data_IF_246592786734
#
_entry.id   IF_246592786734
#
_cell.length_a   1.000
_cell.length_b   1.000
_cell.length_c   1.000
_cell.angle_alpha   90.00
_cell.angle_beta   90.00
_cell.angle_gamma   90.00
#
_symmetry.space_group_name_H-M   'P 1'
#
loop_
_entity.id
_entity.type
_entity.pdbx_description
1 polymer ?
#
# COMPACT_ATOMS: atom_id res chain seq x y z
N UNK A 1 27.04 -44.86 -52.83
CA UNK A 1 26.04 -43.87 -52.26
C UNK A 1 26.19 -43.79 -50.89
N UNK A 2 26.55 -43.78 -49.94
CA UNK A 2 26.37 -43.63 -48.73
C UNK A 2 27.46 -42.89 -47.81
N UNK A 3 28.13 -41.77 -48.23
CA UNK A 3 29.00 -40.78 -47.59
C UNK A 3 28.37 -39.20 -47.12
N UNK A 4 26.98 -39.30 -47.75
CA UNK A 4 26.75 -37.70 -47.62
C UNK A 4 25.08 -37.51 -45.93
N UNK A 5 24.55 -38.51 -46.05
CA UNK A 5 24.08 -38.81 -44.83
C UNK A 5 24.53 -38.33 -43.51
N UNK A 6 26.07 -38.85 -43.42
CA UNK A 6 26.44 -39.03 -42.01
C UNK A 6 27.11 -37.47 -41.60
N UNK A 7 27.33 -36.17 -42.71
CA UNK A 7 27.59 -35.14 -42.48
C UNK A 7 26.15 -34.46 -42.54
N UNK A 8 25.08 -34.51 -42.57
CA UNK A 8 23.63 -33.68 -42.80
C UNK A 8 23.67 -34.21 -41.13
N UNK A 9 23.90 -35.43 -40.11
CA UNK A 9 23.18 -35.81 -38.79
C UNK A 9 23.90 -35.19 -37.73
N UNK A 10 25.88 -35.07 -38.52
CA UNK A 10 26.67 -34.18 -37.61
C UNK A 10 26.01 -32.72 -37.54
N UNK A 11 25.34 -32.13 -39.00
CA UNK A 11 25.28 -30.72 -38.95
C UNK A 11 23.44 -30.49 -38.38
N UNK A 12 22.93 -30.93 -37.87
CA UNK A 12 22.04 -31.45 -37.18
C UNK A 12 21.84 -31.56 -35.84
N UNK A 13 23.03 -32.17 -35.60
CA UNK A 13 23.71 -32.63 -34.12
C UNK A 13 24.18 -31.44 -33.25
N UNK A 14 24.71 -30.51 -34.51
CA UNK A 14 25.94 -29.48 -33.92
C UNK A 14 24.56 -28.20 -33.79
N UNK A 15 24.35 -27.89 -34.69
CA UNK A 15 22.62 -26.91 -34.60
C UNK A 15 21.69 -27.24 -33.51
N UNK A 16 21.75 -28.57 -33.19
CA UNK A 16 21.00 -28.86 -31.61
C UNK A 16 21.55 -28.59 -30.57
N UNK A 17 23.14 -28.48 -30.65
CA UNK A 17 23.75 -28.25 -29.53
C UNK A 17 24.52 -26.58 -29.63
N UNK A 18 24.07 -26.09 -30.15
CA UNK A 18 24.23 -24.46 -30.51
C UNK A 18 22.47 -23.87 -29.58
N UNK A 19 21.73 -24.62 -30.28
CA UNK A 19 20.16 -23.99 -29.42
C UNK A 19 20.22 -24.17 -28.11
N UNK A 20 20.70 -25.55 -27.97
CA UNK A 20 20.61 -26.24 -26.32
C UNK A 20 21.24 -25.47 -25.65
N UNK A 21 22.42 -24.78 -25.90
CA UNK A 21 23.24 -23.75 -25.54
C UNK A 21 23.00 -22.33 -24.87
N UNK A 22 21.86 -22.03 -26.56
CA UNK A 22 21.29 -20.47 -26.12
C UNK A 22 20.26 -20.10 -25.58
N UNK A 23 19.28 -21.61 -25.22
CA UNK A 23 18.05 -21.56 -24.66
C UNK A 23 19.24 -21.80 -22.89
N UNK A 24 19.76 -22.62 -22.61
CA UNK A 24 20.15 -22.46 -21.50
C UNK A 24 20.67 -21.15 -20.85
N UNK A 25 22.07 -20.32 -21.77
CA UNK A 25 21.92 -19.16 -21.37
C UNK A 25 20.66 -17.76 -21.06
N UNK A 26 19.96 -18.52 -21.98
CA UNK A 26 18.56 -17.16 -21.70
C UNK A 26 17.98 -17.58 -20.70
N UNK A 27 18.15 -19.26 -20.02
CA UNK A 27 17.68 -19.71 -18.62
C UNK A 27 18.02 -19.20 -17.33
N UNK A 28 19.47 -19.27 -17.79
CA UNK A 28 20.47 -18.41 -16.82
C UNK A 28 20.30 -16.80 -16.71
N UNK A 29 20.36 -16.03 -17.83
CA UNK A 29 19.75 -14.59 -17.63
C UNK A 29 18.28 -14.35 -16.97
N UNK A 30 17.51 -15.15 -17.38
CA UNK A 30 16.35 -14.77 -16.53
C UNK A 30 16.32 -15.84 -14.96
N UNK A 31 17.16 -16.89 -14.68
CA UNK A 31 17.07 -17.01 -13.75
C UNK A 31 17.71 -16.00 -12.44
N UNK A 32 18.93 -15.80 -12.97
CA UNK A 32 19.45 -14.47 -12.44
C UNK A 32 18.62 -13.53 -12.20
N UNK A 33 18.24 -13.07 -13.33
CA UNK A 33 17.29 -11.48 -12.99
C UNK A 33 16.02 -11.91 -12.18
N UNK A 34 15.61 -12.95 -12.14
CA UNK A 34 14.24 -13.02 -10.95
C UNK A 34 15.07 -13.82 -9.58
N UNK A 35 16.20 -14.02 -9.41
CA UNK A 35 16.88 -14.08 -8.28
C UNK A 35 17.01 -12.58 -7.50
N UNK A 36 17.54 -11.98 -8.19
CA UNK A 36 18.20 -10.66 -7.78
C UNK A 36 16.82 -9.72 -7.60
N UNK A 37 15.78 -9.77 -8.75
CA UNK A 37 14.36 -8.83 -7.89
C UNK A 37 13.98 -9.39 -7.13
N UNK A 38 13.79 -11.11 -7.11
CA UNK A 38 13.77 -11.08 -5.39
C UNK A 38 14.23 -10.97 -4.22
N UNK A 39 15.90 -11.28 -4.33
CA UNK A 39 16.62 -10.17 -3.43
C UNK A 39 16.47 -8.80 -2.73
N UNK A 40 16.03 -7.72 -3.69
CA UNK A 40 16.02 -6.39 -3.66
C UNK A 40 14.29 -6.69 -3.12
N UNK A 41 12.87 -7.21 -3.46
CA UNK A 41 11.60 -7.03 -2.63
C UNK A 41 12.29 -7.65 -1.51
N UNK A 42 12.70 -8.53 -0.64
CA UNK A 42 13.29 -9.22 0.63
C UNK A 42 13.41 -7.93 1.48
N UNK A 43 15.00 -7.46 0.95
CA UNK A 43 15.16 -6.42 1.28
C UNK A 43 14.77 -4.87 1.65
N UNK A 44 13.49 -5.07 0.49
CA UNK A 44 12.04 -3.67 0.69
C UNK A 44 11.54 -4.50 1.78
N UNK A 45 11.10 -5.44 1.88
CA UNK A 45 10.21 -6.22 2.77
C UNK A 45 11.12 -5.88 4.57
N UNK A 46 12.07 -6.13 4.46
CA UNK A 46 12.53 -6.20 5.66
C UNK A 46 12.88 -4.56 6.00
N UNK A 47 13.47 -3.74 5.40
CA UNK A 47 12.74 -2.10 5.80
C UNK A 47 12.00 -1.61 6.20
N UNK A 48 10.67 -2.39 5.69
CA UNK A 48 9.58 -1.64 5.69
C UNK A 48 8.93 -2.46 6.70
N UNK A 49 9.47 -3.07 6.98
CA UNK A 49 8.16 -4.46 8.16
C UNK A 49 9.46 -4.77 9.73
N UNK A 50 9.92 -5.00 9.45
CA UNK A 50 11.00 -4.98 10.75
C UNK A 50 11.99 -3.72 11.34
N UNK A 51 12.70 -3.40 10.11
CA UNK A 51 13.80 -2.33 10.16
C UNK A 51 12.80 -0.67 11.35
N UNK A 52 11.66 -0.79 10.02
CA UNK A 52 10.49 0.26 10.31
C UNK A 52 10.40 0.41 11.75
N UNK A 53 9.99 -0.99 11.99
CA UNK A 53 9.34 -0.82 13.64
C UNK A 53 10.29 -1.03 14.45
N UNK A 54 11.75 -1.21 14.59
CA UNK A 54 12.65 -1.20 15.60
C UNK A 54 13.34 0.46 15.39
N UNK A 55 13.51 1.60 14.16
CA UNK A 55 13.80 2.16 14.13
C UNK A 55 13.04 3.06 15.50
N UNK A 56 13.52 4.12 15.87
CA UNK A 56 13.05 5.54 17.03
C UNK A 56 12.12 5.60 16.26
N UNK A 57 10.77 5.78 17.51
CA UNK A 57 9.79 6.02 17.24
C UNK A 57 9.68 7.91 16.33
N UNK A 58 9.03 8.01 15.07
CA UNK A 58 9.37 9.13 14.34
C UNK A 58 8.07 10.36 15.43
N UNK A 59 8.59 11.25 15.93
CA UNK A 59 7.84 12.13 16.40
C UNK A 59 7.46 12.97 14.91
N UNK A 60 5.48 12.50 14.83
CA UNK A 60 5.64 13.10 13.46
C UNK A 60 5.25 15.03 13.65
N UNK A 61 5.31 15.48 14.68
CA UNK A 61 5.28 17.34 15.12
C UNK A 61 6.38 17.55 13.89
N UNK A 62 7.54 17.23 14.56
CA UNK A 62 8.85 17.33 14.05
C UNK A 62 9.32 17.17 12.71
N UNK A 63 8.45 15.83 12.13
CA UNK A 63 8.87 15.17 10.85
C UNK A 63 7.90 16.21 10.19
N UNK A 64 6.52 16.53 10.11
CA UNK A 64 5.17 16.78 9.25
C UNK A 64 5.23 18.84 9.28
N UNK A 65 5.94 19.12 10.31
CA UNK A 65 6.13 20.48 10.56
C UNK A 65 4.44 21.40 11.72
N UNK A 66 3.61 20.22 12.17
CA UNK A 66 3.07 20.17 13.42
C UNK A 66 2.11 19.85 14.03
N UNK A 67 1.51 19.74 14.88
CA UNK A 67 0.90 18.68 15.78
C UNK A 67 -0.27 18.29 15.62
N UNK A 68 -0.88 18.88 14.43
CA UNK A 68 -2.31 18.47 13.71
C UNK A 68 -2.54 17.38 12.99
N UNK A 69 -3.48 16.75 13.16
CA UNK A 69 -3.95 15.15 12.34
C UNK A 69 -5.50 15.48 12.29
N UNK A 70 -5.64 15.15 11.32
CA UNK A 70 -7.28 15.46 10.65
C UNK A 70 -7.33 13.30 10.60
N UNK A 71 -8.65 12.86 10.96
CA UNK A 71 -8.30 11.53 10.44
C UNK A 71 -10.09 11.39 10.30
N UNK A 72 -10.49 11.17 8.37
CA UNK A 72 -11.97 10.76 8.31
C UNK A 72 -12.12 9.39 8.94
N UNK A 73 -13.57 8.97 9.11
CA UNK A 73 -14.31 7.48 9.12
C UNK A 73 -13.64 7.36 10.90
N UNK A 74 -13.49 8.12 11.54
CA UNK A 74 -12.96 8.28 12.98
C UNK A 74 -13.96 7.43 14.09
N UNK A 75 -15.14 7.17 14.31
CA UNK A 75 -16.22 6.18 14.70
C UNK A 75 -15.90 5.05 15.08
N UNK A 76 -15.37 4.59 14.26
CA UNK A 76 -15.14 3.13 14.30
C UNK A 76 -14.09 2.24 13.31
N UNK A 77 -13.57 0.94 13.46
CA UNK A 77 -12.38 0.13 13.23
C UNK A 77 -11.33 0.72 13.01
N UNK A 78 -10.67 0.86 11.94
CA UNK A 78 -9.37 1.50 11.42
C UNK A 78 -9.27 2.85 11.70
N UNK A 79 -10.25 3.92 11.32
CA UNK A 79 -9.93 4.89 11.62
C UNK A 79 -10.07 5.19 13.30
N UNK A 80 -11.17 4.88 13.83
CA UNK A 80 -10.81 5.13 15.30
C UNK A 80 -9.43 4.88 15.61
N UNK A 81 -8.84 3.89 15.40
CA UNK A 81 -7.36 3.13 15.76
C UNK A 81 -6.47 3.96 15.64
N UNK A 82 -6.27 4.70 13.93
CA UNK A 82 -5.79 5.97 14.24
C UNK A 82 -5.89 7.36 14.57
N UNK A 83 -7.01 7.49 15.04
CA UNK A 83 -7.02 8.76 15.90
C UNK A 83 -6.24 8.74 16.85
N UNK A 84 -6.62 7.22 17.63
CA UNK A 84 -5.96 7.14 18.76
C UNK A 84 -4.56 6.90 18.98
N UNK A 85 -3.85 6.00 18.17
CA UNK A 85 -2.38 6.40 18.13
C UNK A 85 -2.01 7.12 17.84
N UNK A 86 -2.36 8.12 16.76
CA UNK A 86 -1.41 9.64 16.34
C UNK A 86 -1.93 10.37 17.95
N UNK A 87 -3.10 10.46 18.77
CA UNK A 87 -3.57 10.73 19.75
C UNK A 87 -2.22 10.57 20.32
N UNK A 88 -1.66 9.17 21.13
CA UNK A 88 -0.76 8.58 21.78
C UNK A 88 0.31 8.89 21.31
N UNK A 89 0.65 9.22 20.22
CA UNK A 89 1.98 9.84 19.17
C UNK A 89 1.95 11.09 19.62
N UNK A 90 1.21 11.91 20.49
CA UNK A 90 1.59 13.59 20.44
C UNK A 90 0.59 14.34 19.89
N UNK A 91 -0.51 13.77 18.78
CA UNK A 91 -0.99 14.66 17.68
C UNK A 91 -1.79 15.20 18.18
N UNK A 92 -2.42 16.17 18.46
CA UNK A 92 -3.63 16.88 18.14
C UNK A 92 -4.33 16.14 16.90
N UNK A 93 -5.57 15.60 17.42
CA UNK A 93 -6.57 14.73 16.34
C UNK A 93 -7.83 15.48 16.12
N UNK A 94 -7.99 16.33 14.64
CA UNK A 94 -9.72 15.96 14.72
C UNK A 94 -10.40 14.66 13.99
N UNK A 95 -11.44 14.83 14.62
CA UNK A 95 -12.17 13.46 14.19
C UNK A 95 -13.21 13.98 12.83
N UNK A 96 -13.42 13.88 11.63
CA UNK A 96 -14.06 13.66 10.69
C UNK A 96 -15.09 12.69 10.68
N UNK A 97 -16.23 12.54 11.06
CA UNK A 97 -17.31 11.87 10.59
C UNK A 97 -18.22 12.33 9.57
N UNK A 98 -19.28 11.91 9.31
CA UNK A 98 -21.01 12.41 8.45
C UNK A 98 -21.15 14.09 8.87
N UNK A 99 -20.45 14.91 9.66
CA UNK A 99 -21.09 16.06 10.24
C UNK A 99 -20.23 16.87 9.58
N UNK A 100 -20.60 18.47 9.00
CA UNK A 100 -20.17 19.06 8.42
C UNK A 100 -19.88 20.38 9.38
N UNK A 101 -18.59 20.30 9.86
CA UNK A 101 -18.15 22.17 10.82
C UNK A 101 -16.52 21.80 9.98
N UNK A 102 -16.33 23.08 9.62
CA UNK A 102 -15.14 23.70 9.12
C UNK A 102 -14.05 23.38 9.50
N UNK A 103 -13.10 23.16 8.92
CA UNK A 103 -11.63 22.95 9.36
C UNK A 103 -10.39 23.49 8.23
N UNK A 104 -10.69 24.69 7.51
CA UNK A 104 -9.72 25.16 6.49
C UNK A 104 -8.84 25.92 7.36
N UNK A 105 -7.97 25.42 8.29
CA UNK A 105 -6.81 26.23 8.56
C UNK A 105 -5.24 25.13 9.51
N UNK A 106 -6.13 24.10 10.16
CA UNK A 106 -4.93 23.20 10.99
C UNK A 106 -4.28 21.97 10.78
N UNK A 107 -4.70 20.93 9.50
CA UNK A 107 -4.55 19.60 9.49
C UNK A 107 -2.69 19.85 8.84
N UNK A 108 -1.62 18.78 9.64
CA UNK A 108 -0.47 18.01 9.17
C UNK A 108 -0.66 16.86 8.65
N UNK A 109 -1.22 16.53 9.32
CA UNK A 109 -1.76 15.14 8.66
C UNK A 109 -2.98 14.13 8.51
N UNK A 110 -3.41 13.75 7.36
CA UNK A 110 -4.32 13.38 7.52
C UNK A 110 -4.79 11.72 7.08
N UNK A 111 -5.26 10.90 7.66
CA UNK A 111 -5.81 9.86 7.22
C UNK A 111 -6.98 9.76 6.10
N UNK A 112 -7.53 9.44 5.01
CA UNK A 112 -8.76 9.66 4.38
C UNK A 112 -9.16 7.97 4.14
N UNK A 113 -9.92 7.14 5.53
CA UNK A 113 -10.89 6.42 5.60
C UNK A 113 -11.86 6.59 4.50
N UNK A 114 -11.51 6.42 3.02
CA UNK A 114 -12.87 6.25 2.17
C UNK A 114 -13.08 5.22 1.86
N UNK A 115 -14.06 4.42 2.45
CA UNK A 115 -14.20 2.80 1.60
C UNK A 115 -15.51 2.27 3.05
N UNK A 116 -16.29 2.78 2.37
CA UNK A 116 -17.65 2.13 3.21
C UNK A 116 -18.16 0.40 2.09
N UNK A 117 -17.85 -0.37 2.73
CA UNK A 117 -18.80 -1.29 2.52
C UNK A 117 -20.28 -1.49 2.66
N UNK A 118 -20.78 -1.17 1.40
CA UNK A 118 -22.25 -1.14 1.32
C UNK A 118 -22.77 -2.24 1.01
N UNK A 119 -24.04 -2.19 2.20
CA UNK A 119 -24.92 -2.96 1.91
C UNK A 119 -25.83 -3.06 -0.02
N UNK A 120 -25.56 -1.62 -0.55
CA UNK A 120 -26.65 -1.38 -1.47
C UNK A 120 -25.69 -0.56 -2.46
N UNK A 121 -25.76 -0.59 -3.32
CA UNK A 121 -25.11 0.19 -4.34
C UNK A 121 -25.50 1.74 -4.90
N UNK A 122 -24.90 2.32 -4.71
CA UNK A 122 -24.62 4.24 -4.56
C UNK A 122 -24.33 4.68 -6.51
N UNK A 123 -24.90 5.97 -6.11
CA UNK A 123 -24.37 6.87 -7.48
C UNK A 123 -22.65 7.27 -6.76
N UNK A 124 -22.10 7.66 -8.46
CA UNK A 124 -21.12 7.80 -8.24
C UNK A 124 -19.92 9.29 -7.36
N UNK A 125 -21.17 10.49 -7.46
CA UNK A 125 -20.80 11.96 -7.19
C UNK A 125 -19.86 12.06 -5.77
N UNK A 126 -20.10 11.69 -4.68
CA UNK A 126 -19.22 11.52 -4.16
C UNK A 126 -17.92 11.29 -3.70
N UNK A 127 -16.93 11.78 -4.53
CA UNK A 127 -15.46 11.68 -4.83
C UNK A 127 -15.02 11.66 -3.51
N UNK A 128 -14.64 10.74 -3.23
CA UNK A 128 -13.44 10.28 -1.98
C UNK A 128 -12.28 11.56 -1.46
N UNK A 129 -11.82 12.60 -2.22
CA UNK A 129 -10.78 13.03 -1.95
C UNK A 129 -11.53 14.81 -1.77
N UNK A 130 -12.58 15.05 -0.82
CA UNK A 130 -12.37 16.81 -0.79
C UNK A 130 -11.58 16.81 0.63
N UNK A 131 -11.45 16.11 1.12
CA UNK A 131 -10.33 16.34 2.35
C UNK A 131 -9.13 17.02 1.77
N UNK A 132 -8.26 15.55 0.58
CA UNK A 132 -6.62 16.11 -0.03
C UNK A 132 -6.99 17.17 -0.21
N UNK A 133 -8.12 18.24 -1.00
CA UNK A 133 -8.08 19.01 -2.01
C UNK A 133 -8.03 20.54 -1.07
N UNK A 134 -8.58 20.33 0.17
CA UNK A 134 -8.88 21.11 0.77
C UNK A 134 -7.42 21.33 1.87
N UNK A 135 -6.71 20.22 1.99
CA UNK A 135 -5.05 20.48 2.65
C UNK A 135 -3.80 20.73 2.04
N UNK A 136 -4.13 20.06 1.09
CA UNK A 136 -3.02 19.79 0.08
C UNK A 136 -2.32 21.07 -0.08
N UNK A 137 -3.08 22.24 -0.45
CA UNK A 137 -2.85 23.96 -0.90
C UNK A 137 -1.67 24.08 0.05
N UNK A 138 -2.05 23.82 1.61
CA UNK A 138 -1.93 24.38 2.76
C UNK A 138 -0.35 23.73 2.87
N UNK A 139 -0.40 21.97 3.05
CA UNK A 139 0.54 21.59 2.95
C UNK A 139 2.11 21.78 1.65
N UNK A 140 1.51 21.99 0.92
CA UNK A 140 2.40 22.20 -0.34
C UNK A 140 3.05 23.95 0.33
N UNK A 141 2.32 24.88 0.61
CA UNK A 141 2.89 26.02 1.32
C UNK A 141 3.55 26.05 2.06
N UNK A 142 3.66 25.25 3.34
CA UNK A 142 4.47 25.02 4.23
C UNK A 142 5.79 23.91 4.09
N UNK A 143 5.60 23.24 2.49
CA UNK A 143 6.59 22.35 1.88
C UNK A 143 6.77 21.32 3.22
N UNK A 144 5.55 20.67 3.84
CA UNK A 144 5.37 19.89 4.66
C UNK A 144 4.31 19.49 5.31
N UNK A 145 3.84 18.25 4.89
CA UNK A 145 2.81 17.28 5.05
C UNK A 145 2.72 15.62 4.92
N UNK A 146 1.94 15.11 5.35
CA UNK A 146 1.62 13.76 5.70
C UNK A 146 -0.10 13.33 4.78
N UNK A 147 -0.13 12.55 4.22
CA UNK A 147 -1.49 12.12 3.71
C UNK A 147 -1.35 9.84 3.55
N UNK A 148 -2.39 10.38 4.46
CA UNK A 148 -2.08 8.48 4.21
C UNK A 148 -3.87 8.29 3.79
N UNK A 149 -3.75 7.26 2.71
CA UNK A 149 -5.11 6.90 2.26
C UNK A 149 -5.12 5.53 2.66
N UNK A 150 -6.14 5.07 2.22
CA UNK A 150 -7.24 3.48 2.73
C UNK A 150 -7.38 3.04 1.58
N UNK A 151 -6.50 1.96 1.31
CA UNK A 151 -7.23 1.33 0.23
C UNK A 151 -7.10 -0.20 0.59
N UNK A 152 -7.45 -1.37 -0.65
CA UNK A 152 -7.36 -2.40 -0.03
C UNK A 152 -6.89 -3.97 -1.26
N UNK A 153 -6.25 -4.67 -0.31
CA UNK A 153 -5.90 -5.69 -1.41
C UNK A 153 -6.69 -6.47 -2.82
N UNK A 154 -8.11 -6.02 -2.22
CA UNK A 154 -9.32 -6.47 -2.89
C UNK A 154 -9.47 -5.96 -4.28
N UNK A 155 -8.55 -4.83 -4.42
CA UNK A 155 -8.29 -4.01 -5.53
C UNK A 155 -7.35 -4.83 -6.78
N UNK A 156 -6.61 -6.03 -6.53
CA UNK A 156 -5.41 -6.75 -7.01
C UNK A 156 -5.68 -7.81 -7.55
N UNK A 157 -7.39 -8.38 -7.37
CA UNK A 157 -7.34 -9.44 -7.30
C UNK A 157 -8.68 -9.93 -7.99
N UNK A 158 -8.96 -10.37 -9.30
CA UNK A 158 -10.85 -10.41 -9.12
C UNK A 158 -11.72 -10.82 -7.75
N UNK A 159 -12.26 -9.94 -7.41
CA UNK A 159 -12.97 -9.95 -6.41
C UNK A 159 -14.60 -10.24 -6.51
N UNK A 160 -14.77 -11.65 -7.11
CA UNK A 160 -16.47 -11.60 -7.61
C UNK A 160 -17.20 -11.10 -6.01
N UNK A 161 -18.18 -10.29 -6.54
CA UNK A 161 -19.85 -9.87 -5.67
C UNK A 161 -18.94 -8.53 -5.13
N UNK A 162 -17.79 -8.30 -5.21
CA UNK A 162 -17.32 -7.26 -4.78
C UNK A 162 -16.59 -6.03 -5.37
N UNK A 163 -16.87 -5.53 -7.15
CA UNK A 163 -16.43 -5.76 -7.61
C UNK A 163 -16.32 -4.06 -7.82
N UNK A 164 -17.56 -3.43 -7.08
CA UNK A 164 -17.28 -1.69 -6.98
C UNK A 164 -16.48 -1.21 -6.12
N UNK A 165 -16.81 -2.61 -4.90
CA UNK A 165 -15.35 -2.16 -3.92
C UNK A 165 -14.00 -2.11 -4.62
N UNK A 166 -13.72 -3.56 -5.31
CA UNK A 166 -12.34 -3.15 -5.71
C UNK A 166 -11.99 -2.34 -6.60
N UNK A 167 -13.02 -1.90 -7.30
CA UNK A 167 -12.71 -0.76 -8.49
C UNK A 167 -12.55 0.12 -7.63
N UNK A 168 -13.30 0.66 -6.44
CA UNK A 168 -13.11 2.33 -5.94
C UNK A 168 -11.95 2.07 -4.94
N UNK A 169 -11.31 0.94 -4.25
CA UNK A 169 -10.26 0.81 -3.40
C UNK A 169 -8.66 0.61 -4.74
N UNK A 170 -8.77 0.15 -5.93
CA UNK A 170 -8.11 0.50 -6.89
C UNK A 170 -8.10 2.25 -7.20
N UNK A 171 -9.03 3.31 -7.43
CA UNK A 171 -8.97 4.16 -7.85
C UNK A 171 -8.16 4.54 -6.98
N UNK A 172 -8.29 4.68 -5.39
CA UNK A 172 -8.10 5.33 -4.17
C UNK A 172 -6.15 5.09 -4.00
N UNK A 173 -5.72 3.30 -4.69
CA UNK A 173 -4.46 3.31 -4.64
C UNK A 173 -3.98 4.18 -5.93
N UNK A 174 -4.39 4.06 -7.07
CA UNK A 174 -4.14 4.68 -8.58
C UNK A 174 -3.78 6.46 -7.71
N UNK A 175 -4.37 6.69 -7.64
CA UNK A 175 -4.53 8.36 -7.25
C UNK A 175 -3.74 8.74 -6.25
N UNK A 176 -3.69 8.13 -5.16
CA UNK A 176 -2.65 8.23 -4.13
C UNK A 176 -1.25 8.42 -4.91
N UNK A 177 -0.35 7.15 -5.56
CA UNK A 177 0.32 6.98 -6.31
C UNK A 177 0.85 8.10 -7.13
N UNK A 178 -0.41 8.51 -8.02
CA UNK A 178 -0.14 9.98 -8.84
C UNK A 178 0.24 10.86 -7.75
N UNK A 179 -0.55 11.18 -6.69
CA UNK A 179 -0.23 12.34 -5.99
C UNK A 179 1.09 12.42 -5.15
N UNK A 180 1.55 10.98 -4.84
CA UNK A 180 2.69 11.01 -4.00
C UNK A 180 3.72 11.33 -4.90
N UNK A 181 4.11 11.48 -6.50
CA UNK A 181 5.00 11.61 -7.25
C UNK A 181 4.76 12.87 -7.59
N UNK A 182 3.39 13.77 -7.95
CA UNK A 182 3.02 15.04 -8.41
C UNK A 182 3.49 16.37 -6.73
N UNK A 183 3.48 15.54 -5.65
CA UNK A 183 3.32 16.58 -4.29
C UNK A 183 4.90 16.21 -3.85
N UNK A 184 5.85 15.22 -3.91
CA UNK A 184 6.76 15.18 -3.55
C UNK A 184 7.92 16.00 -3.80
N UNK A 185 8.06 16.45 -4.42
CA UNK A 185 8.93 17.75 -4.95
C UNK A 185 8.90 19.02 -3.94
N UNK A 186 7.17 19.03 -3.66
CA UNK A 186 6.65 20.26 -2.70
C UNK A 186 6.73 19.89 -1.14
N UNK A 187 7.47 18.64 -0.74
CA UNK A 187 7.52 18.39 0.38
C UNK A 187 6.31 17.84 1.19
N UNK A 188 5.66 16.98 0.67
CA UNK A 188 4.28 16.75 0.96
C UNK A 188 4.46 14.73 0.77
N UNK A 189 4.55 14.03 1.91
CA UNK A 189 4.39 13.07 1.73
C UNK A 189 2.70 12.31 1.62
N UNK A 190 3.09 11.54 0.47
CA UNK A 190 1.68 10.52 0.14
C UNK A 190 1.83 9.14 0.53
N UNK A 191 0.86 8.54 1.30
CA UNK A 191 1.25 7.28 1.40
C UNK A 191 0.13 6.34 1.22
N UNK A 192 0.03 5.45 0.47
CA UNK A 192 -1.66 4.30 0.06
C UNK A 192 -1.36 3.18 0.84
N UNK A 193 -1.93 2.78 1.94
CA UNK A 193 -2.46 1.40 2.23
C UNK A 193 -3.20 0.57 2.13
N UNK A 194 -2.50 -0.71 1.82
CA UNK A 194 -3.18 -1.84 0.93
C UNK A 194 -3.90 -3.00 1.97
N UNK A 195 -4.38 -2.87 3.25
CA UNK A 195 -4.30 -4.06 4.00
C UNK A 195 -5.28 -5.29 3.37
N UNK A 196 -5.21 -6.54 4.46
CA UNK A 196 -5.94 -7.41 3.83
C UNK A 196 -6.96 -7.14 4.97
N UNK A 197 -7.82 -8.40 5.59
CA UNK A 197 -8.33 -8.57 7.28
C UNK A 197 -8.09 -7.84 7.71
N UNK A 198 -8.26 -6.82 8.86
CA UNK A 198 -8.38 -6.19 9.96
C UNK A 198 -9.46 -7.04 10.91
N UNK A 199 -9.63 -7.80 12.23
CA UNK A 199 -9.99 -7.62 13.02
C UNK A 199 -11.53 -6.52 13.60
N UNK A 200 -12.51 -6.08 12.73
CA UNK A 200 -12.91 -4.89 12.83
C UNK A 200 -14.73 -5.40 12.81
N UNK A 201 -15.75 -4.73 13.12
CA UNK A 201 -16.91 -4.63 12.40
C UNK A 201 -17.33 -5.25 11.32
N UNK A 202 -16.22 -4.54 10.52
CA UNK A 202 -16.63 -4.65 9.39
C UNK A 202 -16.41 -6.48 9.12
N UNK A 203 -15.73 -7.10 9.18
CA UNK A 203 -14.86 -8.06 9.04
C UNK A 203 -15.86 -9.71 9.81
N UNK A 204 -16.96 -8.96 10.61
CA UNK A 204 -18.18 -10.28 11.09
C UNK A 204 -17.86 -11.35 12.14
N UNK A 205 -17.02 -10.12 12.98
CA UNK A 205 -16.74 -10.86 14.49
C UNK A 205 -15.25 -11.92 13.99
N UNK A 206 -14.78 -11.53 13.18
CA UNK A 206 -13.31 -12.44 12.53
C UNK A 206 -12.35 -11.95 14.06
N UNK A 207 -11.39 -13.68 14.52
CA UNK A 207 -10.98 -13.23 15.95
C UNK A 207 -9.98 -12.60 15.59
N UNK A 208 -8.42 -11.65 16.50
CA UNK A 208 -7.84 -11.15 15.96
C UNK A 208 -6.70 -12.59 15.82
N UNK A 209 -5.90 -12.67 15.06
CA UNK A 209 -4.99 -13.42 14.67
C UNK A 209 -3.69 -12.76 14.23
N UNK A 210 -2.15 -13.73 14.07
CA UNK A 210 -1.47 -12.84 13.06
C UNK A 210 -1.93 -12.73 11.50
N UNK A 211 -2.84 -13.64 11.07
CA UNK A 211 -2.87 -13.25 9.65
C UNK A 211 -4.19 -11.65 10.14
N UNK A 212 -5.00 -11.93 10.82
CA UNK A 212 -5.91 -11.07 10.67
C UNK A 212 -5.48 -10.00 12.20
N UNK A 213 -4.66 -9.06 12.07
CA UNK A 213 -4.42 -8.20 13.24
C UNK A 213 -5.78 -7.67 13.85
N UNK A 214 -5.81 -6.99 14.97
CA UNK A 214 -6.61 -6.04 15.87
C UNK A 214 -6.45 -4.66 15.50
N UNK A 215 -7.58 -3.86 15.35
CA UNK A 215 -7.34 -2.44 14.56
C UNK A 215 -6.07 -1.72 14.96
N UNK A 216 -5.47 -1.50 16.43
CA UNK A 216 -4.72 -1.16 17.48
C UNK A 216 -3.53 -1.80 17.09
N UNK A 217 -3.29 -3.21 16.89
CA UNK A 217 -1.66 -3.44 16.58
C UNK A 217 -1.76 -3.28 14.44
N UNK A 218 -2.34 -2.99 13.81
CA UNK A 218 -2.25 -2.94 12.62
C UNK A 218 -1.80 -1.10 12.17
N UNK A 219 -2.66 -0.42 13.24
CA UNK A 219 -2.51 1.17 12.53
C UNK A 219 -0.51 1.18 13.23
N UNK A 220 -0.61 0.81 14.84
CA UNK A 220 0.64 1.02 15.59
C UNK A 220 1.57 0.54 14.46
N UNK A 221 1.82 -0.51 13.84
CA UNK A 221 2.64 -1.18 12.72
C UNK A 221 2.50 -0.13 11.58
N UNK A 222 1.31 0.10 10.59
CA UNK A 222 1.26 1.13 9.56
C UNK A 222 2.22 2.61 9.74
N UNK A 223 1.36 3.29 10.74
CA UNK A 223 2.20 4.53 11.02
C UNK A 223 3.68 4.63 11.00
N UNK A 224 4.20 3.33 11.65
CA UNK A 224 6.13 3.62 11.35
C UNK A 224 6.05 2.98 9.92
N UNK A 225 5.56 2.53 9.02
CA UNK A 225 5.87 2.34 7.92
C UNK A 225 5.84 3.44 6.73
N UNK A 226 5.44 4.81 8.07
CA UNK A 226 5.27 6.07 6.79
C UNK A 226 6.33 7.04 7.14
N UNK A 227 6.90 7.39 5.65
CA UNK A 227 8.68 7.66 5.66
C UNK A 227 9.11 6.68 5.01
N UNK A 228 8.80 5.40 4.97
CA UNK A 228 9.54 4.15 4.63
C UNK A 228 9.10 4.01 3.28
N UNK A 229 7.62 3.51 3.16
CA UNK A 229 7.21 3.03 1.87
C UNK A 229 5.96 4.08 1.27
N UNK A 230 6.05 4.86 0.02
CA UNK A 230 4.62 5.19 -0.26
C UNK A 230 3.36 4.25 -0.60
N UNK A 231 3.68 3.10 -0.64
CA UNK A 231 2.84 1.95 -0.86
C UNK A 231 3.25 0.70 -0.33
N UNK A 232 2.28 0.64 0.41
CA UNK A 232 2.78 -0.77 1.23
C UNK A 232 1.17 -1.69 1.83
N UNK A 233 1.41 -2.87 2.47
CA UNK A 233 0.02 -3.23 3.44
C UNK A 233 -0.28 -3.35 4.55
N UNK A 234 0.22 -2.06 5.78
CA UNK A 234 0.70 -1.79 6.38
C UNK A 234 0.94 -2.60 7.68
N UNK A 235 0.47 -4.20 7.46
CA UNK A 235 1.78 -5.07 8.57
C UNK A 235 1.95 -6.32 7.66
N UNK A 236 2.77 -6.53 8.38
CA UNK A 236 3.48 -7.34 7.53
C UNK A 236 3.23 -8.87 7.06
N UNK A 237 2.21 -9.51 7.59
CA UNK A 237 1.89 -10.63 7.15
C UNK A 237 0.35 -10.56 6.68
N UNK A 238 0.38 -8.96 5.98
CA UNK A 238 -0.37 -8.88 4.93
C UNK A 238 0.49 -9.27 3.65
N UNK A 239 1.73 -8.70 3.51
CA UNK A 239 2.48 -8.74 2.65
C UNK A 239 2.84 -10.13 2.12
N UNK A 240 2.77 -11.26 3.15
CA UNK A 240 3.32 -12.43 3.12
C UNK A 240 2.04 -12.73 2.31
N UNK A 241 0.78 -12.32 2.72
CA UNK A 241 -0.71 -13.07 1.98
C UNK A 241 -0.98 -12.37 0.65
N UNK A 242 -0.11 -11.06 -0.02
CA UNK A 242 -0.02 -10.38 -1.08
C UNK A 242 0.85 -11.91 -2.35
N UNK A 243 2.09 -12.16 -1.05
CA UNK A 243 2.73 -12.96 -2.03
C UNK A 243 2.26 -13.95 -2.65
N UNK A 244 1.36 -14.65 -1.83
CA UNK A 244 0.64 -15.90 -1.81
C UNK A 244 -0.69 -16.34 -2.83
N UNK A 245 -1.08 -15.04 -3.25
CA UNK A 245 -1.94 -14.59 -4.14
C UNK A 245 -1.85 -14.43 -5.68
N UNK A 246 -0.71 -13.75 -5.69
CA UNK A 246 0.02 -13.29 -6.76
C UNK A 246 0.65 -14.41 -7.69
N UNK A 247 1.08 -15.56 -6.94
CA UNK A 247 1.39 -16.87 -7.73
C UNK A 247 0.54 -18.03 -8.40
N UNK A 248 -0.46 -17.21 -8.50
CA UNK A 248 -1.85 -18.21 -9.24
C UNK A 248 -2.61 -17.16 -10.14
#
# INVERSE_FOLDING_TARGET
MAADDSRFDLFISLDKSGLKNGLALIGLFWAAKVSISFVFDLLKAVRIYVLAQIARRKDFAVKYGGRWAVVTGASEGIGKAFACELARRGMNVVLMSRSTQKLEKVADTIVNNVGVMYDYPQYFLDVPNQMTRIVLPQMCKRKCGAIINMSSSAGQLPTPQMTVYAATKEFVDSFSRALAYEYSAQGVEVQSLRPFYVATAMTYGVKPSIAVPSPDTYVKNALNTLGVSRRNTGYWSHAIQVLSYLTH
#
